data_IF_850855696323
#
_entry.id   IF_850855696323
#
_cell.length_a   1.000
_cell.length_b   1.000
_cell.length_c   1.000
_cell.angle_alpha   90.00
_cell.angle_beta   90.00
_cell.angle_gamma   90.00
#
_symmetry.space_group_name_H-M   'P 1'
#
loop_
_entity.id
_entity.type
_entity.pdbx_description
1 polymer ?
#
# COMPACT_ATOMS: atom_id res chain seq x y z
N UNK A 1 -13.11 19.15 32.89
CA UNK A 1 -11.59 19.12 31.43
C UNK A 1 -10.68 18.07 31.90
N UNK A 2 -10.38 16.79 31.83
CA UNK A 2 -9.66 15.72 31.17
C UNK A 2 -10.25 15.13 30.04
N UNK A 3 -10.05 15.97 29.29
CA UNK A 3 -10.35 15.55 27.82
C UNK A 3 -9.31 15.17 28.14
N UNK A 4 -8.81 13.12 28.47
CA UNK A 4 -7.85 12.39 28.41
C UNK A 4 -7.34 13.05 26.28
N UNK A 5 -5.99 13.40 26.45
CA UNK A 5 -4.89 12.46 25.13
C UNK A 5 -5.05 11.21 24.93
N UNK A 6 -6.34 10.92 24.31
CA UNK A 6 -6.26 9.55 23.39
C UNK A 6 -5.42 10.08 22.44
N UNK A 7 -3.76 9.58 22.62
CA UNK A 7 -2.50 9.32 21.77
C UNK A 7 -3.12 8.24 20.66
N UNK A 8 -3.38 9.29 19.53
CA UNK A 8 -3.73 9.35 18.73
C UNK A 8 -3.15 7.93 17.86
N UNK A 9 -3.88 6.51 18.57
CA UNK A 9 -3.68 5.09 18.02
C UNK A 9 -3.67 4.84 16.77
N UNK A 10 -2.49 4.53 16.13
CA UNK A 10 -2.20 4.42 14.45
C UNK A 10 -2.19 2.75 14.75
N UNK A 11 -3.61 2.00 14.28
CA UNK A 11 -3.70 0.33 13.41
C UNK A 11 -3.20 0.68 12.50
N UNK A 12 -2.38 -0.40 11.48
CA UNK A 12 -2.46 0.00 9.94
C UNK A 12 -2.37 -2.12 10.17
N UNK A 13 -2.24 -2.35 8.84
CA UNK A 13 -2.19 -3.62 8.26
C UNK A 13 -0.83 -3.50 7.65
N UNK A 14 -0.49 -4.78 8.16
CA UNK A 14 1.24 -5.16 7.48
C UNK A 14 1.31 -6.52 6.91
N UNK A 15 1.62 -6.27 5.85
CA UNK A 15 2.00 -7.85 5.18
C UNK A 15 3.40 -8.15 5.38
N UNK A 16 3.56 -9.88 5.71
CA UNK A 16 5.24 -10.12 5.56
C UNK A 16 5.36 -11.62 5.00
N UNK A 17 6.58 -11.25 4.11
CA UNK A 17 6.47 -12.64 3.21
C UNK A 17 8.32 -12.93 3.78
N UNK A 18 8.59 -14.06 3.54
CA UNK A 18 9.88 -14.68 3.45
C UNK A 18 10.77 -14.79 1.87
N UNK A 19 11.27 -15.34 1.48
CA UNK A 19 11.99 -15.27 0.37
C UNK A 19 11.19 -15.42 -0.68
N UNK A 20 10.18 -16.51 -0.50
CA UNK A 20 9.21 -16.69 -1.71
C UNK A 20 7.80 -17.09 -0.88
N UNK A 21 6.99 -17.77 -1.25
CA UNK A 21 5.51 -18.01 -0.74
C UNK A 21 4.55 -16.50 -0.39
N UNK A 22 3.30 -16.83 0.23
CA UNK A 22 2.28 -16.03 -0.08
C UNK A 22 3.15 -15.53 1.20
N UNK A 23 1.66 -13.62 1.40
CA UNK A 23 2.08 -13.17 2.33
C UNK A 23 1.22 -13.89 3.91
N UNK A 24 1.76 -13.32 4.97
CA UNK A 24 1.34 -13.47 6.11
C UNK A 24 0.39 -11.86 6.57
N UNK A 25 -0.85 -11.93 7.20
CA UNK A 25 -1.35 -10.47 7.19
C UNK A 25 -1.26 -10.53 9.02
N UNK A 26 -1.01 -9.22 9.03
CA UNK A 26 -0.57 -8.64 10.99
C UNK A 26 -1.87 -7.15 10.90
N UNK A 27 -1.95 -6.82 11.79
CA UNK A 27 -2.78 -5.89 12.53
C UNK A 27 -1.49 -5.57 13.37
N UNK A 28 -0.79 -4.43 13.25
CA UNK A 28 0.03 -3.62 14.21
C UNK A 28 -0.91 -2.28 14.77
N UNK A 29 -0.24 -2.15 15.82
CA UNK A 29 -0.77 -0.44 16.77
C UNK A 29 0.76 0.18 17.17
N UNK A 30 0.04 1.32 16.65
CA UNK A 30 1.26 2.22 16.86
C UNK A 30 0.97 2.99 18.22
N UNK A 31 1.37 3.93 19.18
CA UNK A 31 2.99 3.25 19.55
C UNK A 31 3.72 2.04 19.90
N UNK A 32 2.38 1.49 20.35
CA UNK A 32 3.49 -0.09 20.92
C UNK A 32 3.91 -1.07 19.99
N UNK A 33 3.80 -0.67 18.77
CA UNK A 33 4.84 -1.71 18.04
C UNK A 33 4.16 -3.30 18.42
N UNK A 34 3.22 -4.08 18.88
CA UNK A 34 2.14 -4.52 19.38
C UNK A 34 2.02 -5.14 17.68
N UNK A 35 1.55 -6.18 17.01
CA UNK A 35 1.76 -7.22 16.20
C UNK A 35 0.26 -8.58 16.51
N UNK A 36 -0.72 -8.22 15.64
CA UNK A 36 -1.73 -9.33 16.27
C UNK A 36 -1.26 -9.45 14.47
N UNK A 37 -1.57 -11.71 14.39
CA UNK A 37 -1.67 -11.96 13.23
C UNK A 37 -3.46 -11.67 12.71
N UNK A 38 -3.45 -11.90 11.52
CA UNK A 38 -4.85 -11.44 11.15
C UNK A 38 -4.97 -13.16 10.48
N UNK A 39 -4.10 -13.63 9.53
CA UNK A 39 -4.31 -14.56 8.55
C UNK A 39 -3.10 -14.83 7.70
N UNK A 40 -3.00 -15.58 6.63
CA UNK A 40 -2.02 -15.75 5.50
C UNK A 40 -2.87 -15.67 4.28
N UNK A 41 -2.48 -14.64 3.46
CA UNK A 41 -2.75 -15.61 1.99
C UNK A 41 -2.75 -16.00 0.86
N UNK A 42 -3.44 -16.56 0.01
CA UNK A 42 -2.93 -16.88 -0.99
C UNK A 42 -2.00 -17.01 -2.17
N UNK A 43 -1.46 -15.76 -1.57
CA UNK A 43 -0.62 -14.87 -2.64
C UNK A 43 0.55 -14.29 -1.79
N UNK A 44 1.53 -13.28 -2.91
CA UNK A 44 2.22 -12.97 -2.13
C UNK A 44 1.78 -11.51 -2.72
N UNK A 45 1.98 -10.57 -1.26
CA UNK A 45 1.37 -9.06 -1.85
C UNK A 45 2.50 -8.04 -0.85
N UNK A 46 2.21 -7.28 -2.07
CA UNK A 46 3.16 -5.83 -1.59
C UNK A 46 3.21 -4.74 -2.08
N UNK A 47 3.36 -3.70 -1.75
CA UNK A 47 2.93 -2.31 -2.10
C UNK A 47 1.55 -1.61 -1.24
N UNK A 48 1.58 -1.70 -0.62
CA UNK A 48 0.11 -1.47 0.11
C UNK A 48 -0.21 -0.38 0.85
N UNK A 49 -1.66 0.06 0.39
CA UNK A 49 -2.10 1.28 1.04
C UNK A 49 -3.32 1.67 1.72
N UNK A 50 -3.56 2.26 2.20
CA UNK A 50 -5.48 2.40 2.97
C UNK A 50 -5.82 3.52 2.27
N UNK A 51 -6.89 2.91 1.49
CA UNK A 51 -7.98 4.42 1.13
C UNK A 51 -9.10 4.42 1.90
N UNK A 52 -9.09 5.56 2.65
CA UNK A 52 -10.28 6.38 3.90
C UNK A 52 -11.45 6.40 3.53
N UNK A 53 -11.39 6.19 1.88
CA UNK A 53 -13.10 6.98 1.57
C UNK A 53 -13.50 5.03 1.08
N UNK A 54 -12.83 4.72 0.93
CA UNK A 54 -13.59 2.87 0.50
C UNK A 54 -13.01 1.90 1.56
N UNK A 55 -12.70 2.44 3.11
CA UNK A 55 -12.36 1.65 4.63
C UNK A 55 -11.47 0.49 4.09
N UNK A 56 -10.72 0.27 2.31
CA UNK A 56 -9.92 -1.14 2.04
C UNK A 56 -8.27 -0.67 2.02
N UNK A 57 -7.86 -1.54 2.12
CA UNK A 57 -6.62 -1.96 1.91
C UNK A 57 -6.09 -2.07 0.31
N UNK A 58 -4.92 -1.37 -0.29
CA UNK A 58 -4.91 -1.95 -1.79
C UNK A 58 -3.63 -2.29 -1.91
N UNK A 59 -3.20 -3.30 -2.74
CA UNK A 59 -2.17 -3.87 -3.19
C UNK A 59 -1.78 -4.46 -4.31
N UNK A 60 -0.39 -4.90 -4.35
CA UNK A 60 -0.20 -5.71 -5.78
C UNK A 60 0.84 -6.89 -5.05
N UNK A 61 -0.08 -7.84 -6.14
CA UNK A 61 0.18 -8.89 -6.29
C UNK A 61 1.60 -9.56 -7.04
N UNK A 62 2.27 -10.55 -6.78
CA UNK A 62 2.99 -11.06 -7.63
C UNK A 62 2.88 -10.95 -9.45
N UNK A 63 1.79 -11.20 -9.99
CA UNK A 63 1.98 -11.14 -11.05
C UNK A 63 0.97 -9.92 -11.55
N UNK A 64 1.45 -8.80 -11.18
CA UNK A 64 1.39 -7.26 -10.87
C UNK A 64 -0.54 -7.01 -11.15
N UNK A 65 -1.56 -7.74 -10.27
CA UNK A 65 -2.52 -7.31 -10.03
C UNK A 65 -3.28 -6.88 -9.00
N UNK A 66 -4.43 -5.62 -9.15
CA UNK A 66 -4.48 -4.84 -7.80
C UNK A 66 -5.35 -5.85 -6.95
N UNK A 67 -5.37 -6.12 -5.97
CA UNK A 67 -5.92 -6.49 -5.13
C UNK A 67 -6.11 -5.15 -3.83
N UNK A 68 -7.43 -6.05 -3.05
CA UNK A 68 -7.87 -4.99 -2.13
C UNK A 68 -8.07 -6.18 -0.67
N UNK A 69 -7.81 -5.41 0.41
CA UNK A 69 -8.25 -6.33 1.84
C UNK A 69 -9.21 -5.87 2.39
N UNK A 70 -10.06 -6.01 3.24
CA UNK A 70 -10.72 -5.62 4.15
C UNK A 70 -9.80 -5.45 5.65
N UNK A 71 -10.47 -4.43 6.78
CA UNK A 71 -10.05 -4.38 7.90
C UNK A 71 -9.26 -5.28 8.69
N UNK A 72 -10.38 -6.71 8.82
CA UNK A 72 -9.97 -7.89 9.13
C UNK A 72 -8.73 -8.30 8.19
N UNK A 73 -7.75 -8.17 7.52
CA UNK A 73 -6.63 -8.74 6.37
C UNK A 73 -7.25 -9.59 5.42
N UNK A 74 -8.18 -10.05 5.05
CA UNK A 74 -9.12 -10.95 4.49
C UNK A 74 -8.96 -9.97 3.04
N UNK A 75 -9.07 -11.03 1.40
CA UNK A 75 -8.91 -10.67 0.05
C UNK A 75 -10.48 -9.93 -0.14
N UNK A 76 -10.64 -8.90 -0.73
CA UNK A 76 -12.03 -8.68 -0.75
C UNK A 76 -12.26 -7.89 -2.27
N UNK A 77 -13.74 -8.49 -3.05
CA UNK A 77 -13.70 -7.73 -4.44
C UNK A 77 -12.68 -8.53 -5.46
N UNK A 78 -12.99 -8.36 -7.04
CA UNK A 78 -12.18 -9.01 -7.72
C UNK A 78 -11.06 -8.65 -7.98
N UNK A 79 -9.44 -9.03 -7.67
CA UNK A 79 -8.56 -8.51 -8.87
C UNK A 79 -8.69 -7.95 -9.89
N UNK A 80 -7.72 -7.26 -10.22
CA UNK A 80 -7.83 -6.24 -11.21
C UNK A 80 -7.24 -7.56 -12.44
N UNK A 81 -7.47 -7.22 -13.76
CA UNK A 81 -6.29 -7.57 -15.04
C UNK A 81 -5.32 -7.73 -14.52
N UNK A 82 -3.91 -8.29 -15.02
CA UNK A 82 -2.23 -8.11 -14.57
C UNK A 82 -2.15 -7.23 -15.60
N UNK A 83 -1.14 -6.11 -14.63
CA UNK A 83 0.07 -5.19 -15.57
C UNK A 83 1.14 -5.84 -15.42
N UNK A 84 1.97 -5.80 -16.45
CA UNK A 84 3.15 -6.54 -16.31
C UNK A 84 4.12 -5.54 -15.78
N UNK A 85 3.95 -3.99 -16.00
CA UNK A 85 4.69 -2.98 -15.24
C UNK A 85 4.66 -3.03 -13.63
N UNK A 86 4.02 -3.21 -13.39
CA UNK A 86 3.24 -3.39 -11.67
C UNK A 86 4.09 -4.76 -10.89
N UNK A 87 5.22 -5.60 -11.54
CA UNK A 87 5.23 -6.50 -11.21
C UNK A 87 6.84 -6.16 -9.92
N UNK A 88 6.81 -6.77 -9.05
CA UNK A 88 8.22 -5.94 -8.41
C UNK A 88 7.50 -4.95 -7.41
N UNK A 89 6.52 -4.34 -7.51
CA UNK A 89 6.31 -3.57 -6.88
C UNK A 89 6.64 -3.77 -5.80
N UNK A 90 7.67 -2.20 -5.06
CA UNK A 90 8.07 -2.66 -3.56
C UNK A 90 7.10 -1.44 -2.67
N UNK A 91 6.68 -0.45 -2.77
CA UNK A 91 6.34 0.56 -2.24
C UNK A 91 4.87 0.85 -2.54
N UNK A 92 4.12 1.33 -1.76
CA UNK A 92 2.81 1.71 -1.91
C UNK A 92 1.95 2.65 -0.61
N UNK A 93 1.44 3.62 -1.41
CA UNK A 93 0.58 4.46 -0.57
C UNK A 93 -0.67 5.12 -1.40
N UNK A 94 -2.06 4.77 -0.75
CA UNK A 94 -3.78 5.64 -1.54
C UNK A 94 -2.73 6.77 -1.46
N UNK A 95 -3.26 7.63 -2.44
CA UNK A 95 -3.61 9.08 -2.77
C UNK A 95 -4.68 9.26 -3.86
N UNK A 96 -5.38 10.04 -2.90
CA UNK A 96 -7.13 9.75 -3.18
C UNK A 96 -7.55 8.24 -3.68
N UNK A 97 -8.05 8.36 -4.75
CA UNK A 97 -8.65 7.42 -4.98
C UNK A 97 -7.63 6.52 -6.39
N UNK A 98 -6.57 6.78 -6.11
CA UNK A 98 -4.97 5.78 -6.92
C UNK A 98 -4.39 5.04 -5.76
N UNK A 99 -3.96 3.87 -5.94
CA UNK A 99 -2.49 3.37 -5.20
C UNK A 99 -1.43 4.08 -6.03
N UNK A 100 -0.36 5.05 -5.52
CA UNK A 100 1.18 5.23 -6.17
C UNK A 100 1.81 3.99 -5.47
N UNK A 101 2.19 3.49 -6.40
CA UNK A 101 3.50 2.05 -6.02
C UNK A 101 4.46 2.79 -6.72
N UNK A 102 6.05 2.02 -5.89
CA UNK A 102 6.91 2.18 -6.93
C UNK A 102 7.61 0.48 -7.04
N UNK A 103 8.03 1.03 -8.54
CA UNK A 103 8.97 -0.18 -9.31
C UNK A 103 9.70 0.44 -9.68
N UNK A 104 11.06 0.03 -9.18
CA UNK A 104 12.61 0.03 -9.55
C UNK A 104 12.79 1.89 -9.17
N UNK A 105 12.95 2.63 -10.13
CA UNK A 105 13.05 3.93 -10.18
C UNK A 105 11.49 4.91 -11.02
N UNK A 106 10.71 4.06 -11.29
CA UNK A 106 9.35 4.52 -11.22
C UNK A 106 8.70 4.48 -9.90
N UNK A 107 7.17 6.08 -9.93
CA UNK A 107 5.90 5.87 -9.53
C UNK A 107 5.39 5.77 -10.15
N UNK A 108 3.78 4.91 -10.12
CA UNK A 108 2.97 4.27 -10.89
C UNK A 108 1.62 5.16 -10.06
N UNK A 109 0.98 5.82 -10.53
CA UNK A 109 -0.51 5.82 -10.14
C UNK A 109 -1.91 5.08 -10.74
N UNK A 110 -2.49 3.96 -10.01
CA UNK A 110 -2.86 2.71 -10.09
C UNK A 110 -4.77 3.04 -9.50
N UNK A 111 -5.72 3.79 -10.46
CA UNK A 111 -7.22 3.70 -10.24
C UNK A 111 -7.29 2.68 -9.27
N UNK A 112 -7.90 2.63 -8.08
CA UNK A 112 -8.61 1.47 -7.22
C UNK A 112 -9.87 1.56 -7.03
N UNK A 113 -10.56 1.97 -7.78
CA UNK A 113 -12.52 2.42 -7.32
C UNK A 113 -12.85 1.23 -8.93
N UNK A 114 -13.02 -0.23 -8.26
CA UNK A 114 -13.53 -1.25 -8.76
C UNK A 114 -15.06 -0.94 -9.94
N UNK A 115 -15.71 0.17 -9.50
CA UNK A 115 -16.66 0.73 -10.41
C UNK A 115 -16.39 1.21 -11.46
N UNK A 116 -15.40 1.83 -11.45
CA UNK A 116 -14.30 2.64 -12.72
C UNK A 116 -13.78 1.64 -13.83
N UNK A 117 -13.76 1.99 -14.82
CA UNK A 117 -13.09 1.72 -16.13
C UNK A 117 -11.51 1.76 -16.08
N UNK A 118 -11.14 2.50 -14.97
CA UNK A 118 -9.46 2.48 -14.96
C UNK A 118 -9.08 1.75 -13.94
N UNK A 119 -10.32 0.76 -13.68
CA UNK A 119 -9.97 -0.17 -11.75
C UNK A 119 -8.64 -0.75 -12.21
N UNK A 120 -7.28 -1.10 -11.86
CA UNK A 120 -6.22 -1.34 -11.56
C UNK A 120 -5.31 -0.94 -13.28
N UNK A 121 -5.40 0.30 -13.95
CA UNK A 121 -4.64 0.89 -15.00
C UNK A 121 -4.22 1.99 -14.35
N UNK A 122 -3.05 1.74 -15.20
CA UNK A 122 -2.25 3.01 -15.01
C UNK A 122 -2.55 4.72 -14.89
N UNK A 123 -2.64 5.41 -14.90
CA UNK A 123 -3.02 6.79 -15.28
C UNK A 123 -1.55 7.71 -15.22
N UNK A 124 -0.69 7.35 -14.34
CA UNK A 124 0.58 8.25 -14.22
C UNK A 124 1.75 7.45 -13.72
N UNK A 125 3.08 8.64 -14.23
CA UNK A 125 4.30 7.85 -14.20
C UNK A 125 4.93 8.80 -14.02
N UNK A 126 5.67 8.47 -13.39
CA UNK A 126 7.07 9.75 -12.47
C UNK A 126 8.50 9.01 -12.26
N UNK A 127 9.48 9.24 -12.96
CA UNK A 127 10.83 8.94 -12.42
C UNK A 127 11.11 9.40 -11.12
N UNK A 128 11.73 8.24 -10.22
CA UNK A 128 12.18 9.29 -8.61
C UNK A 128 13.62 10.02 -9.00
N UNK A 129 13.38 11.05 -8.85
CA UNK A 129 14.66 11.96 -9.06
C UNK A 129 15.19 12.65 -7.62
N UNK A 130 16.39 12.86 -7.38
CA UNK A 130 17.56 12.76 -8.34
C UNK A 130 18.07 10.94 -8.32
N UNK A 131 18.48 10.29 -8.90
CA UNK A 131 18.33 9.05 -8.77
C UNK A 131 19.18 8.05 -8.14
N UNK A 132 20.08 8.35 -7.42
CA UNK A 132 20.65 7.72 -6.70
C UNK A 132 19.85 7.78 -4.84
N UNK A 133 19.14 8.43 -4.76
CA UNK A 133 17.99 8.73 -3.51
C UNK A 133 16.77 7.91 -3.96
N UNK A 134 16.19 8.02 -5.48
CA UNK A 134 15.40 7.46 -5.92
C UNK A 134 15.08 6.10 -5.78
N UNK A 135 16.44 5.35 -6.30
CA UNK A 135 16.54 3.99 -6.46
C UNK A 135 16.63 3.38 -5.03
N UNK A 136 16.92 4.15 -3.89
CA UNK A 136 17.52 3.77 -2.51
C UNK A 136 15.81 3.71 -1.55
N UNK A 137 14.94 4.56 -2.06
CA UNK A 137 13.93 4.55 -1.19
C UNK A 137 13.06 2.90 -1.15
N UNK A 138 13.02 2.46 -0.20
CA UNK A 138 12.64 1.63 0.01
C UNK A 138 11.04 1.26 0.35
N UNK A 139 10.26 1.99 0.98
CA UNK A 139 8.88 2.39 1.40
C UNK A 139 8.77 3.10 1.73
N UNK A 140 6.90 4.11 1.35
CA UNK A 140 6.93 4.83 2.01
C UNK A 140 5.27 5.20 2.31
N UNK A 141 4.65 6.24 3.61
CA UNK A 141 3.25 6.35 3.58
C UNK A 141 3.05 7.72 3.11
N UNK A 142 1.60 8.26 2.64
CA UNK A 142 1.44 9.63 2.96
C UNK A 142 1.04 10.20 3.94
N UNK A 143 1.61 11.74 3.87
CA UNK A 143 1.24 12.79 4.51
C UNK A 143 0.03 13.19 4.17
N UNK A 144 -0.74 13.29 4.63
CA UNK A 144 -2.36 14.40 4.42
C UNK A 144 -2.36 15.51 4.29
N UNK A 145 -1.36 16.05 5.32
CA UNK A 145 -1.58 17.54 5.39
C UNK A 145 -0.78 17.94 4.25
N UNK A 146 0.05 17.79 3.94
CA UNK A 146 0.87 18.40 2.78
C UNK A 146 1.14 17.34 1.45
N UNK A 147 0.72 15.89 1.20
CA UNK A 147 0.22 15.49 0.16
C UNK A 147 1.55 14.66 -0.14
N UNK A 148 2.80 15.07 0.29
CA UNK A 148 4.08 14.09 -0.04
C UNK A 148 3.81 12.82 0.62
N UNK A 149 4.48 12.17 0.03
CA UNK A 149 5.08 10.69 0.39
C UNK A 149 6.05 10.53 1.38
N UNK A 150 6.00 10.15 2.48
CA UNK A 150 7.01 10.10 3.69
C UNK A 150 7.74 8.41 3.55
N UNK A 151 8.75 8.64 3.07
CA UNK A 151 9.71 7.05 3.58
C UNK A 151 10.79 7.40 3.99
N UNK A 152 11.87 5.92 3.61
CA UNK A 152 12.83 5.83 3.89
C UNK A 152 14.19 5.38 3.14
N UNK A 153 15.06 6.40 2.83
CA UNK A 153 16.13 5.57 1.89
C UNK A 153 16.96 4.83 2.54
N UNK A 154 17.71 3.34 2.11
CA UNK A 154 18.84 2.99 2.60
C UNK A 154 19.94 3.28 1.94
N UNK A 155 21.37 3.25 2.42
CA UNK A 155 22.16 3.93 1.97
C UNK A 155 23.54 3.18 2.83
N UNK A 156 23.97 1.57 2.31
CA UNK A 156 25.16 1.22 2.78
C UNK A 156 24.91 0.74 4.35
N UNK A 157 25.43 1.51 4.92
CA UNK A 157 25.44 1.40 6.42
C UNK A 157 24.38 2.04 7.90
N UNK A 158 23.54 3.43 6.88
CA UNK A 158 22.80 4.04 7.49
C UNK A 158 21.17 3.93 7.06
N UNK A 159 20.45 4.68 6.97
CA UNK A 159 19.18 5.23 6.27
C UNK A 159 18.77 6.61 7.02
N UNK A 160 17.72 7.10 5.97
CA UNK A 160 18.01 8.83 6.04
C UNK A 160 15.86 9.06 6.04
N UNK A 161 15.29 9.37 6.48
CA UNK A 161 14.33 9.96 5.65
C UNK A 161 13.90 10.88 4.95
N UNK A 162 13.18 10.31 3.59
CA UNK A 162 12.97 11.13 3.10
C UNK A 162 11.23 11.62 2.77
N UNK A 163 11.01 12.50 2.26
CA UNK A 163 9.80 13.41 1.20
C UNK A 163 9.68 12.78 -0.22
N UNK A 164 8.69 11.91 -0.75
CA UNK A 164 8.67 11.86 -2.52
C UNK A 164 7.03 12.85 -2.73
N UNK A 165 7.45 13.69 -3.94
CA UNK A 165 6.16 14.04 -4.47
C UNK A 165 5.86 12.71 -5.09
N UNK A 166 4.42 12.49 -5.02
CA UNK A 166 3.97 11.51 -6.36
C UNK A 166 3.69 11.58 -7.28
N UNK A 167 3.75 13.30 -7.53
CA UNK A 167 3.33 13.74 -9.25
C UNK A 167 4.80 13.54 -10.01
N UNK A 168 5.38 14.48 -9.34
CA UNK A 168 6.95 14.66 -9.67
C UNK A 168 7.73 13.60 -9.41
N UNK A 169 8.06 12.70 -8.77
CA UNK A 169 8.91 11.97 -8.01
C UNK A 169 9.83 12.56 -7.45
N UNK A 170 9.85 13.58 -7.48
CA UNK A 170 11.38 14.29 -6.67
C UNK A 170 11.19 13.72 -4.89
N UNK A 171 12.57 13.35 -4.40
CA UNK A 171 13.11 12.76 -3.39
C UNK A 171 14.08 13.84 -2.94
N UNK A 172 13.27 14.51 -1.52
CA UNK A 172 14.24 15.25 -0.34
C UNK A 172 14.19 14.63 0.45
N UNK A 173 15.27 14.52 1.21
CA UNK A 173 15.84 14.52 2.96
C UNK A 173 14.64 15.06 3.62
N UNK A 174 14.08 14.99 4.49
CA UNK A 174 13.71 15.46 5.67
C UNK A 174 14.40 15.85 6.67
N UNK A 175 14.90 17.30 7.00
CA UNK A 175 15.93 17.78 7.61
C UNK A 175 15.65 17.44 8.56
N UNK A 176 16.55 17.16 10.54
CA UNK A 176 16.11 16.85 11.15
C UNK A 176 15.61 15.23 12.28
N UNK A 177 14.95 14.57 11.06
CA UNK A 177 15.15 13.55 11.61
C UNK A 177 16.20 12.63 11.50
N UNK A 178 16.49 11.87 12.70
CA UNK A 178 17.95 11.47 12.92
C UNK A 178 18.43 10.15 12.27
N UNK A 179 19.24 9.66 12.52
CA UNK A 179 20.10 8.24 11.35
C UNK A 179 19.21 7.19 12.10
N UNK A 180 18.55 6.31 10.75
CA UNK A 180 18.30 5.19 11.01
C UNK A 180 19.65 4.31 10.80
N UNK A 181 19.60 2.95 11.79
CA UNK A 181 20.13 1.94 11.38
C UNK A 181 20.59 1.61 10.08
N UNK A 182 21.92 1.04 9.16
CA UNK A 182 21.53 0.43 7.99
C UNK A 182 20.93 -0.87 7.82
N UNK A 183 20.70 -1.68 6.70
CA UNK A 183 20.22 -2.96 6.79
C UNK A 183 19.88 -3.45 4.94
N UNK A 184 18.87 -4.34 5.58
CA UNK A 184 18.55 -4.95 3.87
C UNK A 184 17.54 -4.17 2.96
N UNK A 185 17.12 -2.93 3.66
CA UNK A 185 15.60 -2.18 3.58
C UNK A 185 14.69 -1.83 4.55
N UNK A 186 14.27 -0.85 4.42
CA UNK A 186 12.88 -0.53 5.22
C UNK A 186 11.31 -0.79 4.17
N UNK A 187 10.99 -2.01 4.97
CA UNK A 187 9.96 -2.59 4.04
C UNK A 187 8.51 -2.09 4.33
N UNK A 188 8.27 -1.60 5.40
CA UNK A 188 7.14 -0.91 6.22
C UNK A 188 7.21 0.53 6.37
N UNK A 189 6.64 1.15 6.18
CA UNK A 189 6.17 2.33 6.57
C UNK A 189 4.98 3.16 7.14
N UNK A 190 4.87 3.85 8.30
CA UNK A 190 3.51 3.99 8.72
C UNK A 190 3.66 5.46 9.05
N UNK A 191 3.24 6.60 8.55
CA UNK A 191 2.74 8.15 9.05
C UNK A 191 1.95 7.65 10.11
N UNK A 192 1.89 8.37 11.25
CA UNK A 192 0.18 8.27 12.40
C UNK A 192 0.34 9.87 12.73
N UNK A 193 -0.94 9.59 13.49
CA UNK A 193 -1.40 10.93 13.39
C UNK A 193 -0.78 11.55 14.92
N UNK A 194 0.41 10.90 15.50
CA UNK A 194 0.89 11.83 16.64
C UNK A 194 2.20 11.97 15.66
N UNK A 195 2.25 12.44 14.72
CA UNK A 195 3.62 13.19 13.73
C UNK A 195 5.11 12.59 13.68
N UNK A 196 4.74 11.18 14.41
CA UNK A 196 5.79 10.24 13.69
C UNK A 196 5.59 8.99 12.89
N UNK A 197 7.18 8.86 12.37
CA UNK A 197 7.30 7.68 11.13
C UNK A 197 7.08 6.80 11.80
N UNK A 198 6.35 5.51 11.71
CA UNK A 198 7.19 4.46 12.18
C UNK A 198 7.57 3.25 10.88
N UNK A 199 8.56 3.11 11.18
CA UNK A 199 9.35 2.01 9.67
C UNK A 199 10.25 0.77 10.55
N UNK A 200 9.95 0.26 9.68
CA UNK A 200 10.52 -1.61 10.24
C UNK A 200 11.55 -1.72 9.03
N UNK A 201 12.81 -2.10 9.74
CA UNK A 201 13.76 -2.57 8.99
C UNK A 201 13.48 -3.94 8.99
N UNK A 202 13.27 -4.16 7.79
CA UNK A 202 13.53 -5.80 6.81
C UNK A 202 14.11 -6.88 8.15
N UNK A 203 15.96 -6.39 7.96
CA UNK A 203 17.03 -7.19 8.58
C UNK A 203 18.32 -6.57 8.97
N UNK A 204 17.85 -5.77 9.97
CA UNK A 204 19.11 -5.48 10.56
C UNK A 204 19.66 -6.40 11.41
N UNK A 205 21.35 -6.48 11.33
CA UNK A 205 22.19 -8.02 12.04
C UNK A 205 20.83 -9.35 12.65
N UNK A 206 20.30 -9.78 11.41
CA UNK A 206 19.17 -10.58 11.73
C UNK A 206 17.62 -10.92 12.02
N UNK A 207 17.65 -9.09 12.56
CA UNK A 207 16.62 -9.34 12.80
C UNK A 207 15.65 -8.21 12.47
N UNK A 208 14.09 -8.28 12.25
CA UNK A 208 13.48 -7.05 11.59
C UNK A 208 13.05 -6.33 12.54
N UNK A 209 13.32 -4.83 12.94
CA UNK A 209 13.07 -3.82 14.10
C UNK A 209 12.35 -3.08 13.78
N UNK A 210 11.32 -2.44 14.28
CA UNK A 210 10.36 -1.45 14.33
C UNK A 210 11.11 0.26 15.27
N UNK A 211 11.28 0.95 14.25
CA UNK A 211 11.31 2.06 15.10
C UNK A 211 10.37 3.23 14.54
N UNK A 212 10.05 3.83 15.56
CA UNK A 212 9.48 5.40 15.72
C UNK A 212 10.99 6.49 15.37
N UNK A 213 10.23 7.43 14.42
CA UNK A 213 11.04 8.56 14.13
C UNK A 213 9.68 9.86 14.50
N UNK A 214 10.55 10.47 14.71
CA UNK A 214 9.95 11.68 15.18
C UNK A 214 9.90 12.85 13.95
N UNK A 215 9.17 13.59 13.58
CA UNK A 215 9.42 14.59 12.31
C UNK A 215 9.09 15.92 12.60
N UNK A 216 9.33 16.41 14.41
CA UNK A 216 9.50 17.68 14.74
C UNK A 216 10.80 17.97 14.74
N UNK A 217 11.49 17.47 14.08
CA UNK A 217 13.14 18.25 14.07
C UNK A 217 13.80 17.87 14.83
N UNK A 218 13.41 16.93 16.13
CA UNK A 218 14.10 16.67 17.41
C UNK A 218 15.47 15.77 17.17
N UNK A 219 15.12 14.85 16.21
CA UNK A 219 16.54 14.02 15.66
C UNK A 219 15.93 12.86 16.44
N UNK A 220 14.87 12.29 17.06
CA UNK A 220 15.03 11.68 17.86
C UNK A 220 14.20 10.09 16.84
N UNK A 221 14.98 8.82 17.52
CA UNK A 221 15.08 7.58 16.73
C UNK A 221 15.04 6.67 17.61
N UNK A 222 13.96 5.78 17.78
CA UNK A 222 13.50 4.77 19.08
C UNK A 222 13.49 3.55 18.61
N UNK A 223 13.94 2.62 18.90
CA UNK A 223 13.71 1.14 18.81
C UNK A 223 12.41 0.98 19.46
N UNK A 224 11.20 0.70 18.69
CA UNK A 224 10.06 0.20 19.59
C UNK A 224 9.77 -1.66 19.69
N UNK A 225 9.96 -2.30 18.86
CA UNK A 225 9.81 -3.77 19.02
C UNK A 225 10.79 -4.34 17.50
N UNK A 226 11.34 -5.62 18.48
CA UNK A 226 12.22 -6.25 17.60
C UNK A 226 11.51 -7.97 17.27
N UNK A 227 11.53 -8.24 16.18
CA UNK A 227 11.21 -9.49 15.66
C UNK A 227 11.92 -10.65 14.61
N UNK A 228 11.83 -11.52 14.48
CA UNK A 228 12.65 -12.56 13.69
C UNK A 228 12.82 -11.21 12.22
N UNK A 229 14.30 -11.97 11.77
CA UNK A 229 14.30 -10.87 10.55
C UNK A 229 14.10 -11.74 9.20
N UNK A 230 12.68 -10.76 8.06
CA UNK A 230 11.97 -10.57 7.37
C UNK A 230 12.75 -10.67 6.04
N UNK A 231 11.95 -11.01 4.74
CA UNK A 231 13.04 -10.82 3.67
C UNK A 231 12.09 -9.76 3.01
N UNK A 232 10.50 -9.40 3.32
CA UNK A 232 10.04 -8.34 2.99
C UNK A 232 8.63 -8.07 4.00
N UNK A 233 8.55 -7.04 4.27
CA UNK A 233 7.45 -5.89 5.19
C UNK A 233 7.44 -5.12 4.01
N UNK A 234 5.83 -4.76 4.09
CA UNK A 234 5.05 -3.73 3.70
C UNK A 234 3.62 -3.28 4.36
N UNK A 235 3.67 -2.03 4.72
CA UNK A 235 1.98 -1.28 5.55
C UNK A 235 1.58 -0.59 5.06
N UNK A 236 0.02 -0.44 5.41
CA UNK A 236 -1.20 0.18 4.58
C UNK A 236 -1.29 1.78 5.14
N UNK A 237 -0.23 1.88 5.94
CA UNK A 237 -0.59 3.13 6.54
C UNK A 237 -1.97 3.39 7.50
N UNK A 238 -2.49 4.24 8.43
CA UNK A 238 -3.30 4.53 9.53
C UNK A 238 -4.80 4.02 8.84
N UNK A 239 -5.37 2.85 9.27
CA UNK A 239 -6.28 2.74 9.39
C UNK A 239 -7.35 3.75 10.20
N UNK A 240 -8.53 4.12 9.48
CA UNK A 240 -9.53 4.83 10.06
C UNK A 240 -10.05 4.21 11.58
N UNK A 241 -9.59 5.14 12.17
CA UNK A 241 -10.67 4.65 13.61
C UNK A 241 -12.59 4.18 13.82
N UNK A 242 -12.38 2.43 13.99
CA UNK A 242 -14.05 2.18 13.87
C UNK A 242 -14.70 3.49 13.80
N UNK A 243 -15.70 3.23 13.44
CA UNK A 243 -17.29 4.60 14.14
C UNK A 243 -17.75 3.86 15.16
N UNK A 244 -17.22 5.00 16.27
CA UNK A 244 -18.11 4.76 17.82
C UNK A 244 -19.45 4.36 17.06
N UNK A 245 -19.79 3.39 17.37
CA UNK A 245 -21.48 2.74 17.97
C UNK A 245 -21.78 3.10 18.71
N UNK A 246 -22.55 4.36 19.00
CA UNK A 246 -23.84 4.83 20.11
C UNK A 246 -24.17 3.76 21.21
N UNK A 247 -23.60 3.38 21.94
CA UNK A 247 -24.74 2.67 22.58
C UNK A 247 -25.85 2.61 22.70
N UNK A 248 -27.19 1.95 22.80
CA UNK A 248 -28.23 1.91 21.82
C UNK A 248 -28.92 2.77 23.10
N UNK A 249 -29.42 4.21 22.81
CA UNK A 249 -29.94 4.83 23.91
C UNK A 249 -31.02 4.25 24.54
N UNK A 250 -31.02 4.05 25.87
CA UNK A 250 -32.20 3.13 26.51
C UNK A 250 -33.13 3.67 26.38
N UNK A 251 -33.98 2.53 26.10
CA UNK A 251 -35.64 2.32 25.65
C UNK A 251 -36.08 3.08 27.06
N UNK A 252 -36.63 4.08 26.63
CA UNK A 252 -37.21 5.32 27.49
C UNK A 252 -38.28 4.20 28.37
N UNK A 253 -37.69 3.95 29.68
CA UNK A 253 -38.53 3.38 31.08
C UNK A 253 -40.26 4.00 30.43
N UNK A 254 -41.18 2.64 29.80
CA UNK A 254 -42.28 2.87 29.80
C UNK A 254 -43.10 3.81 31.15
N UNK A 255 -43.39 5.15 30.95
CA UNK A 255 -43.89 5.94 31.79
C UNK A 255 -45.11 4.97 32.53
N UNK A 256 -45.20 5.06 33.44
CA UNK A 256 -46.48 4.30 34.75
C UNK A 256 -47.88 5.34 33.73
N UNK A 257 -48.44 4.38 33.50
CA UNK A 257 -50.11 5.12 33.04
C UNK A 257 -50.70 5.68 34.23
N UNK A 258 -50.52 6.92 33.17
CA UNK A 258 -51.16 8.17 33.89
C UNK A 258 -52.86 7.62 34.42
N UNK A 259 -53.44 7.71 35.62
CA UNK A 259 -54.60 6.96 35.65
C UNK A 259 -55.60 8.00 35.26
N UNK A 260 -56.16 7.17 34.62
CA UNK A 260 -57.56 7.78 33.24
C UNK A 260 -58.67 8.26 34.57
N UNK A 261 -58.91 10.00 34.20
CA UNK A 261 -60.09 10.32 34.89
C UNK A 261 -61.70 9.57 34.58
N UNK A 262 -62.47 9.53 35.54
CA UNK A 262 -63.55 8.46 35.26
C UNK A 262 -64.19 8.98 33.94
N UNK A 263 -64.46 8.29 33.29
CA UNK A 263 -65.14 8.29 31.83
C UNK A 263 -66.89 8.93 32.66
N UNK A 264 -67.45 9.78 31.55
CA UNK A 264 -68.77 10.56 32.16
C UNK A 264 -69.22 9.15 30.95
N UNK A 265 -70.84 8.49 31.79
CA UNK A 265 -71.47 7.42 31.41
C UNK A 265 -72.07 8.18 29.93
N UNK A 266 -71.75 6.82 28.74
CA UNK A 266 -72.42 7.42 27.64
C UNK A 266 -73.87 7.73 27.24
N UNK A 267 -74.57 8.40 26.64
CA UNK A 267 -75.79 8.25 26.45
C UNK A 267 -76.30 7.60 25.33
N UNK A 268 -77.57 6.76 25.50
CA UNK A 268 -77.85 5.39 24.71
C UNK A 268 -78.37 5.70 23.01
N UNK A 269 -77.52 5.12 22.15
CA UNK A 269 -77.51 5.43 20.94
C UNK A 269 -78.84 5.61 20.28
N UNK A 270 -79.13 6.36 19.38
CA UNK A 270 -80.43 6.36 18.66
C UNK A 270 -80.01 6.00 17.40
N UNK A 271 -80.45 5.28 16.47
CA UNK A 271 -80.78 4.74 15.12
C UNK A 271 -80.73 5.56 14.10
N UNK A 272 -79.84 5.59 13.49
CA UNK A 272 -79.70 6.56 12.33
C UNK A 272 -79.16 5.37 11.01
N UNK A 273 -79.94 5.82 10.17
CA UNK A 273 -80.18 4.87 8.91
C UNK A 273 -78.90 5.39 8.11
N UNK A 274 -77.94 4.40 7.09
CA UNK A 274 -76.77 4.13 7.27
C UNK A 274 -77.14 5.37 5.24
N UNK A 275 -76.10 6.33 4.68
CA UNK A 275 -76.38 6.85 3.53
C UNK A 275 -75.54 5.83 2.31
N UNK A 276 -76.00 6.14 1.06
CA UNK A 276 -75.74 5.37 0.47
C UNK A 276 -74.13 5.48 -0.07
N UNK A 277 -73.44 4.45 -0.55
CA UNK A 277 -71.96 4.21 -0.51
C UNK A 277 -71.68 4.95 -1.51
N UNK A 278 -70.01 5.46 -1.48
CA UNK A 278 -69.33 6.53 -1.89
C UNK A 278 -68.57 5.78 -3.12
N UNK A 279 -68.25 6.09 -4.36
CA UNK A 279 -67.42 5.19 -5.11
C UNK A 279 -66.17 5.03 -4.95
N UNK A 280 -65.40 4.22 -5.07
CA UNK A 280 -63.90 4.33 -5.24
C UNK A 280 -63.27 5.65 -6.11
N UNK A 281 -62.86 6.57 -5.45
CA UNK A 281 -62.05 7.31 -6.61
C UNK A 281 -60.91 6.55 -6.87
N UNK A 282 -60.95 6.59 -8.59
CA UNK A 282 -59.41 6.22 -8.48
C UNK A 282 -58.39 7.36 -9.03
N UNK A 283 -56.82 7.21 -8.34
CA UNK A 283 -55.69 8.06 -8.81
C UNK A 283 -55.89 8.71 -9.79
N UNK A 284 -55.63 9.27 -10.25
CA UNK A 284 -54.90 10.24 -11.76
C UNK A 284 -53.85 9.30 -12.03
N UNK A 285 -53.88 8.71 -12.99
CA UNK A 285 -52.63 8.37 -13.75
C UNK A 285 -51.66 9.94 -13.94
N UNK A 286 -50.45 9.20 -13.56
CA UNK A 286 -49.18 10.08 -13.79
C UNK A 286 -48.80 9.58 -14.87
N UNK A 287 -49.04 11.17 -15.92
CA UNK A 287 -48.39 11.08 -17.79
C UNK A 287 -46.67 10.68 -17.69
N UNK A 288 -46.50 9.62 -18.44
CA UNK A 288 -45.20 9.42 -18.72
C UNK A 288 -44.22 10.31 -18.86
N UNK A 289 -42.86 10.31 -18.54
CA UNK A 289 -41.84 11.74 -18.75
C UNK A 289 -41.34 12.01 -20.10
N UNK A 290 -41.75 12.98 -20.68
CA UNK A 290 -41.70 13.95 -22.08
C UNK A 290 -40.09 12.83 -22.27
N UNK A 291 -40.18 12.79 -23.62
CA UNK A 291 -38.54 12.24 -24.23
C UNK A 291 -37.66 13.60 -24.70
N UNK A 292 -36.56 13.41 -23.88
CA UNK A 292 -35.77 14.25 -23.97
C UNK A 292 -35.47 14.88 -25.06
N UNK A 293 -35.34 16.60 -25.56
CA UNK A 293 -34.49 17.40 -26.64
C UNK A 293 -34.05 16.68 -26.82
N UNK A 294 -34.22 16.26 -28.70
CA UNK A 294 -33.07 15.87 -29.50
C UNK A 294 -32.23 16.82 -29.56
N UNK A 295 -30.98 16.79 -28.93
CA UNK A 295 -29.76 17.54 -29.39
C UNK A 295 -29.55 18.01 -30.61
N UNK A 296 -29.28 18.98 -31.48
CA UNK A 296 -28.87 18.88 -32.48
C UNK A 296 -27.16 18.28 -33.06
N UNK A 297 -26.93 17.94 -33.84
CA UNK A 297 -26.04 16.47 -34.28
C UNK A 297 -25.11 18.20 -34.22
N UNK A 298 -23.75 17.78 -33.16
CA UNK A 298 -22.60 18.79 -33.38
C UNK A 298 -21.96 17.86 -34.76
N UNK A 299 -21.01 18.60 -35.25
CA UNK A 299 -20.58 18.31 -36.77
C UNK A 299 -19.26 17.77 -36.09
N UNK A 300 -19.21 16.69 -36.97
CA UNK A 300 -17.76 15.45 -36.40
C UNK A 300 -16.82 16.59 -37.16
N UNK A 301 -15.63 16.33 -36.04
CA UNK A 301 -14.66 16.87 -36.35
C UNK A 301 -14.00 15.58 -37.67
N UNK A 302 -13.22 15.92 -38.64
CA UNK A 302 -12.87 15.43 -39.77
C UNK A 302 -11.60 14.55 -39.35
N UNK A 303 -11.86 13.36 -39.82
CA UNK A 303 -10.63 11.95 -39.45
C UNK A 303 -9.25 12.43 -40.41
N UNK A 304 -8.13 12.76 -39.62
CA UNK A 304 -6.86 12.28 -39.71
C UNK A 304 -6.66 11.22 -41.14
N UNK A 305 -5.98 12.03 -42.03
CA UNK A 305 -5.50 11.21 -43.22
C UNK A 305 -4.54 10.35 -42.56
N UNK A 306 -4.53 9.00 -42.92
CA UNK A 306 -3.35 8.23 -42.30
C UNK A 306 -2.08 8.59 -43.57
N UNK A 307 -1.07 8.67 -42.14
CA UNK A 307 0.34 8.65 -42.92
C UNK A 307 0.89 7.56 -43.99
N UNK A 308 1.23 8.07 -44.90
CA UNK A 308 1.68 7.40 -46.52
C UNK A 308 2.59 5.55 -45.86
N UNK A 309 2.17 4.70 -46.15
CA UNK A 309 2.34 3.50 -45.33
C UNK A 309 4.10 3.20 -46.09
N UNK A 310 4.06 2.70 -45.45
CA UNK A 310 5.88 2.55 -45.30
C UNK A 310 6.66 0.96 -46.32
N UNK A 311 6.62 0.97 -46.96
CA UNK A 311 7.17 0.01 -47.74
C UNK A 311 7.38 -1.63 -46.73
N UNK A 312 7.17 -2.17 -47.59
CA UNK A 312 7.85 -3.84 -46.50
C UNK A 312 9.03 -4.32 -46.41
N UNK A 313 10.27 -4.23 -45.65
CA UNK A 313 11.13 -4.43 -45.25
C UNK A 313 11.49 -5.95 -46.04
N UNK A 314 12.38 -6.35 -46.23
CA UNK A 314 12.49 -7.97 -47.13
C UNK A 314 12.74 -8.67 -46.06
N UNK A 315 12.20 -9.79 -46.18
CA UNK A 315 12.36 -11.17 -45.03
C UNK A 315 13.33 -11.29 -44.79
N UNK A 316 13.94 -11.10 -43.51
CA UNK A 316 15.11 -11.88 -43.09
C UNK A 316 14.96 -13.44 -42.94
N UNK A 317 16.02 -14.10 -43.08
CA UNK A 317 16.10 -15.73 -43.45
C UNK A 317 16.33 -16.43 -42.23
N UNK A 318 15.07 -15.81 -41.56
CA UNK A 318 15.40 -16.99 -39.97
C UNK A 318 16.31 -18.60 -39.84
N UNK A 319 17.54 -18.32 -39.55
CA UNK A 319 18.23 -19.67 -39.49
C UNK A 319 17.40 -21.07 -38.26
N UNK A 320 17.30 -21.82 -38.63
CA UNK A 320 16.82 -22.73 -38.41
C UNK A 320 16.83 -23.18 -36.55
N UNK A 321 16.27 -23.30 -35.55
CA UNK A 321 16.49 -23.51 -34.10
C UNK A 321 17.09 -24.96 -33.79
N UNK A 322 18.19 -24.71 -33.09
CA UNK A 322 18.50 -25.86 -32.72
C UNK A 322 18.12 -26.84 -32.27
N UNK A 323 17.97 -27.98 -32.49
CA UNK A 323 17.32 -29.41 -31.69
C UNK A 323 17.42 -29.49 -30.41
N UNK A 324 15.79 -29.40 -28.98
CA UNK A 324 16.29 -29.64 -28.28
C UNK A 324 16.86 -30.41 -27.25
N UNK A 325 18.01 -29.94 -26.59
CA UNK A 325 18.95 -31.24 -26.14
C UNK A 325 17.99 -31.41 -24.56
N UNK A 326 17.91 -33.01 -24.53
CA UNK A 326 17.02 -33.49 -23.41
C UNK A 326 17.74 -32.95 -22.14
N UNK A 327 17.16 -31.74 -21.42
CA UNK A 327 16.87 -31.75 -20.26
C UNK A 327 16.80 -32.89 -19.29
N UNK A 328 17.85 -33.82 -18.86
CA UNK A 328 17.71 -34.49 -17.07
C UNK A 328 17.18 -33.41 -16.28
N UNK A 329 16.49 -33.29 -15.92
CA UNK A 329 16.31 -32.56 -14.45
C UNK A 329 16.83 -33.36 -13.64
N UNK A 330 17.49 -32.68 -12.86
CA UNK A 330 17.79 -33.40 -11.39
C UNK A 330 16.65 -33.60 -10.87
N UNK A 331 16.86 -34.77 -9.79
CA UNK A 331 16.08 -35.24 -8.83
C UNK A 331 15.85 -34.70 -7.30
N UNK A 332 15.12 -34.65 -7.18
CA UNK A 332 14.67 -33.15 -5.66
C UNK A 332 15.73 -33.45 -4.45
N UNK A 333 16.81 -33.94 -4.46
CA UNK A 333 17.52 -34.23 -3.13
C UNK A 333 18.28 -32.32 -3.09
N UNK A 334 18.85 -31.51 -1.74
CA UNK A 334 19.91 -31.03 -1.33
C UNK A 334 19.16 -29.78 -0.65
N UNK A 335 18.36 -29.88 0.37
CA UNK A 335 18.60 -28.42 1.20
C UNK A 335 20.11 -28.21 2.05
N UNK A 336 20.62 -29.78 2.15
CA UNK A 336 22.00 -29.48 2.34
C UNK A 336 22.81 -28.46 1.80
N UNK A 337 22.97 -28.46 0.14
CA UNK A 337 23.92 -27.79 -0.32
C UNK A 337 23.74 -26.43 -0.58
N UNK A 338 22.30 -25.92 -0.24
CA UNK A 338 22.05 -24.32 0.06
C UNK A 338 22.32 -23.86 1.24
N UNK A 339 23.00 -24.76 2.00
CA UNK A 339 23.60 -24.20 2.92
C UNK A 339 25.28 -23.89 2.82
N UNK A 340 25.69 -24.90 1.67
CA UNK A 340 26.72 -24.81 1.83
C UNK A 340 27.43 -23.76 0.73
N UNK A 341 26.75 -23.63 -0.03
CA UNK A 341 26.82 -22.32 -1.50
C UNK A 341 27.15 -21.06 -0.35
N UNK A 342 26.51 -21.10 0.81
CA UNK A 342 25.73 -19.63 2.04
C UNK A 342 27.20 -19.43 2.66
N UNK A 343 28.04 -20.39 2.60
CA UNK A 343 29.06 -20.66 3.20
C UNK A 343 30.50 -20.06 2.33
N UNK A 344 30.54 -20.46 1.27
CA UNK A 344 31.83 -19.86 -0.02
C UNK A 344 31.24 -18.27 -0.45
N UNK A 345 29.88 -18.26 -0.48
CA UNK A 345 30.13 -16.26 -0.54
C UNK A 345 30.85 -15.37 0.59
N UNK A 346 30.33 -16.12 1.77
CA UNK A 346 31.32 -15.57 3.17
C UNK A 346 32.74 -15.52 2.86
N UNK A 347 33.05 -16.67 2.83
CA UNK A 347 34.78 -16.86 2.60
C UNK A 347 35.00 -15.81 0.85
N UNK A 348 34.11 -15.77 0.67
CA UNK A 348 34.51 -14.72 -0.84
C UNK A 348 35.38 -13.53 -0.88
N UNK A 349 33.71 -13.18 0.29
CA UNK A 349 33.81 -11.46 0.37
C UNK A 349 35.04 -11.57 1.78
N UNK A 350 35.17 -12.69 2.21
CA UNK A 350 36.72 -12.23 3.72
C UNK A 350 37.97 -12.26 2.51
N UNK A 351 37.89 -12.98 1.80
CA UNK A 351 39.09 -13.00 0.83
C UNK A 351 39.25 -12.09 -0.14
N UNK A 352 38.00 -10.84 -0.41
CA UNK A 352 38.39 -9.88 -1.72
C UNK A 352 38.62 -8.68 -0.75
N UNK A 353 38.45 -8.66 0.51
CA UNK A 353 38.58 -7.92 1.39
C UNK A 353 40.17 -8.08 1.58
N UNK A 354 40.52 -8.91 2.26
CA UNK A 354 42.06 -9.23 2.15
C UNK A 354 43.06 -9.03 1.24
N UNK A 355 42.47 -9.27 -0.07
CA UNK A 355 43.10 -8.57 -0.97
C UNK A 355 43.34 -7.17 -1.32
N UNK A 356 42.26 -6.63 -1.30
CA UNK A 356 42.29 -4.92 -1.26
C UNK A 356 42.95 -4.35 -0.33
N UNK A 357 43.35 -4.76 0.58
CA UNK A 357 44.07 -4.14 2.05
C UNK A 357 45.60 -4.30 1.62
N UNK A 358 45.90 -5.50 1.31
CA UNK A 358 46.85 -5.80 0.68
C UNK A 358 47.71 -4.85 -0.59
N UNK A 359 46.44 -4.66 -1.64
CA UNK A 359 46.95 -3.83 -2.82
C UNK A 359 46.95 -2.63 -2.42
N UNK A 360 45.91 -1.97 -1.61
CA UNK A 360 46.49 -0.57 -0.64
C UNK A 360 47.62 -0.99 0.22
N UNK A 361 47.98 -1.37 0.65
CA UNK A 361 49.42 -1.85 1.93
C UNK A 361 50.31 -1.60 0.69
N UNK A 362 50.35 -2.27 -0.42
CA UNK A 362 51.62 -2.34 -1.20
C UNK A 362 52.05 -0.91 -1.71
N UNK A 363 50.80 -0.42 -2.09
CA UNK A 363 50.94 0.65 -2.43
C UNK A 363 51.45 1.93 -1.42
N UNK A 364 50.97 2.13 -0.46
CA UNK A 364 51.47 2.62 0.60
C UNK A 364 53.17 2.69 1.11
N UNK A 365 53.56 1.35 0.77
CA UNK A 365 54.89 0.97 1.23
C UNK A 365 55.52 1.17 -0.10
N UNK A 366 55.19 1.40 -1.50
CA UNK A 366 55.78 1.74 -2.86
C UNK A 366 56.36 3.11 -2.86
N UNK A 367 55.38 3.97 -2.20
CA UNK A 367 54.94 5.61 -2.26
C UNK A 367 56.16 6.02 -1.22
N UNK A 368 56.17 5.29 -0.10
CA UNK A 368 57.34 5.45 0.98
C UNK A 368 58.55 5.06 0.91
N UNK A 369 58.55 4.25 0.05
CA UNK A 369 60.34 3.65 -0.93
C UNK A 369 60.57 5.00 -1.70
N UNK A 370 59.97 5.45 -2.70
CA UNK A 370 60.13 6.30 -3.60
C UNK A 370 60.18 7.87 -3.08
N UNK A 371 60.16 7.69 -1.97
CA UNK A 371 60.56 9.79 -1.35
C UNK A 371 61.45 9.39 -0.77
N UNK A 372 62.43 8.44 -0.39
CA UNK A 372 63.41 8.07 0.42
C UNK A 372 64.67 7.74 -0.53
N UNK A 373 64.49 7.38 -1.90
CA UNK A 373 65.29 8.06 -3.18
C UNK A 373 65.16 9.55 -3.63
#
# INVERSE_FOLDING_TARGET
MIEFLALAACTAIQVEAGAHGPSSVFQVQYPAGSATPLGTLDRRLNAIGYSHAQNLVYGVDDDGRLVALDRSGRLVGTPSPPVHLLRHAVAGAVVGERLVVRVGPWLYSVGIDPGSADYGRISHEASLWPPAEGLAVDDFDLNAADGLLYGVTTHGQGATVVTVDPTTGRVNRVPGTGRLPGGSGYGAVTLSGDGSLYVTNNRHDGRSVLYRVALDGSGAVTEISVRPGLNTTDSSGCLAAPPVVEPPQPTPTPTPPQPTPPQPTPPQPTTTTPPPGAQPVVPPRVPPPAPPPNQPNEPVPPTPEPPPGSEPAPPQQQTPPPPPGDFNLPERKNASQAAEVRHNVRDQRRWSMAAILLILGAGALARQSARRR
#
